data_IF_444217205556
#
_entry.id   IF_444217205556
#
_cell.length_a   1.000
_cell.length_b   1.000
_cell.length_c   1.000
_cell.angle_alpha   90.00
_cell.angle_beta   90.00
_cell.angle_gamma   90.00
#
_symmetry.space_group_name_H-M   'P 1'
#
loop_
_entity.id
_entity.type
_entity.pdbx_description
1 polymer ?
#
# COMPACT_ATOMS: atom_id res chain seq x y z
N UNK A 1 18.86 45.85 38.90
CA UNK A 1 20.00 45.65 38.46
C UNK A 1 20.59 44.79 38.82
N UNK A 2 20.53 43.61 38.08
CA UNK A 2 21.00 42.03 38.84
C UNK A 2 21.27 41.28 37.31
N UNK A 3 22.47 40.68 37.05
CA UNK A 3 23.03 40.30 35.98
C UNK A 3 22.48 38.83 35.66
N UNK A 4 21.69 38.24 34.90
CA UNK A 4 21.64 37.00 34.28
C UNK A 4 22.58 36.31 33.84
N UNK A 5 22.60 35.13 34.25
CA UNK A 5 24.10 34.39 33.81
C UNK A 5 23.54 33.51 32.64
N UNK A 6 23.96 33.19 31.53
CA UNK A 6 23.92 32.61 30.47
C UNK A 6 24.62 30.61 31.12
N UNK A 7 24.18 29.61 30.99
CA UNK A 7 24.72 28.11 31.26
C UNK A 7 24.97 27.95 29.64
N UNK A 8 26.77 27.48 29.59
CA UNK A 8 27.05 26.95 28.55
C UNK A 8 26.96 25.69 28.06
N UNK A 9 26.55 25.53 26.30
CA UNK A 9 26.46 24.46 26.12
C UNK A 9 27.34 23.10 25.63
N UNK A 10 27.25 22.24 26.57
CA UNK A 10 28.50 21.20 26.05
C UNK A 10 28.44 20.50 24.84
N UNK A 11 29.57 20.34 24.43
CA UNK A 11 29.24 19.36 22.84
C UNK A 11 29.08 17.97 23.36
N UNK A 12 28.87 17.02 22.60
CA UNK A 12 28.45 15.21 22.34
C UNK A 12 30.11 15.17 21.86
N UNK A 13 30.54 13.58 22.08
CA UNK A 13 31.22 13.03 21.69
C UNK A 13 31.38 12.01 20.93
N UNK A 14 32.74 12.36 19.55
CA UNK A 14 32.49 11.59 18.53
C UNK A 14 32.32 10.04 18.75
N UNK A 15 31.54 9.48 17.61
CA UNK A 15 31.43 8.19 17.50
C UNK A 15 32.78 6.92 16.82
N UNK A 16 32.95 6.39 17.36
CA UNK A 16 34.40 5.27 16.63
C UNK A 16 33.80 4.35 15.26
N UNK A 17 34.72 4.16 14.56
CA UNK A 17 34.63 4.05 13.27
C UNK A 17 34.28 2.15 13.33
N UNK A 18 33.48 1.91 12.31
CA UNK A 18 32.97 0.42 11.78
C UNK A 18 34.33 -0.66 11.19
N UNK A 19 35.47 -1.09 11.61
CA UNK A 19 35.84 -1.85 10.76
C UNK A 19 35.01 -2.90 9.88
N UNK A 20 35.74 -3.18 8.24
CA UNK A 20 35.63 -3.65 7.55
C UNK A 20 34.99 -5.21 7.62
N UNK A 21 34.43 -6.15 7.07
CA UNK A 21 34.71 -7.53 6.76
C UNK A 21 35.28 -8.16 6.02
N UNK A 22 36.71 -9.15 6.09
CA UNK A 22 37.39 -9.93 5.51
C UNK A 22 36.60 -10.83 3.83
N UNK A 23 37.08 -10.72 3.27
CA UNK A 23 36.86 -11.20 2.04
C UNK A 23 37.17 -12.98 1.83
N UNK A 24 36.43 -13.43 0.80
CA UNK A 24 35.98 -14.99 0.91
C UNK A 24 36.65 -15.54 -0.54
N UNK A 25 37.46 -16.46 -0.16
CA UNK A 25 37.97 -17.28 -1.19
C UNK A 25 37.30 -17.80 -1.99
N UNK A 26 36.95 -18.39 -3.17
CA UNK A 26 36.35 -19.09 -4.24
C UNK A 26 36.75 -20.53 -4.26
N UNK A 27 35.62 -21.32 -4.65
CA UNK A 27 36.01 -22.56 -4.45
C UNK A 27 36.71 -23.44 -5.57
N UNK A 28 37.50 -24.18 -5.93
CA UNK A 28 38.51 -25.29 -6.54
C UNK A 28 37.45 -25.93 -7.53
N UNK A 29 38.44 -26.05 -8.79
CA UNK A 29 37.62 -26.48 -9.66
C UNK A 29 37.57 -27.91 -10.06
N UNK A 30 36.81 -28.40 -10.94
CA UNK A 30 36.67 -29.45 -11.30
C UNK A 30 37.67 -30.29 -12.31
N UNK A 31 37.45 -31.63 -11.56
CA UNK A 31 38.67 -32.66 -12.28
C UNK A 31 37.81 -34.06 -12.95
N UNK A 32 38.27 -33.90 -14.30
CA UNK A 32 37.41 -34.87 -15.26
C UNK A 32 38.83 -35.99 -15.74
N UNK A 33 38.33 -37.10 -15.63
CA UNK A 33 39.43 -37.99 -15.95
C UNK A 33 38.40 -39.23 -16.67
N UNK A 34 38.81 -39.57 -17.72
CA UNK A 34 39.28 -40.19 -18.46
C UNK A 34 38.85 -41.82 -18.56
N UNK A 35 38.32 -42.60 -19.61
CA UNK A 35 38.58 -43.62 -20.51
C UNK A 35 37.89 -45.24 -19.42
N UNK A 36 37.04 -45.92 -20.14
CA UNK A 36 36.46 -46.23 -21.46
C UNK A 36 36.86 -47.81 -21.70
N UNK A 37 35.57 -48.48 -21.99
CA UNK A 37 35.57 -49.60 -22.33
C UNK A 37 34.28 -49.97 -23.38
N UNK A 38 35.24 -50.45 -24.27
CA UNK A 38 34.15 -50.58 -25.53
C UNK A 38 33.51 -52.27 -25.54
N UNK A 39 32.09 -52.43 -25.22
CA UNK A 39 31.85 -53.54 -25.52
C UNK A 39 31.21 -53.65 -26.26
N UNK A 40 31.07 -55.05 -27.82
CA UNK A 40 30.40 -55.21 -28.90
C UNK A 40 28.89 -55.59 -28.60
N UNK A 41 28.42 -55.39 -29.54
CA UNK A 41 26.77 -55.38 -30.31
C UNK A 41 26.53 -57.04 -29.97
N UNK A 42 25.24 -56.89 -29.36
CA UNK A 42 23.81 -58.12 -29.91
C UNK A 42 23.26 -57.20 -30.41
N UNK A 43 22.56 -57.80 -31.89
CA UNK A 43 21.75 -57.35 -32.85
C UNK A 43 20.34 -58.24 -32.32
N UNK A 44 19.36 -57.08 -31.37
CA UNK A 44 18.00 -58.05 -31.06
C UNK A 44 16.97 -57.15 -32.40
N UNK A 45 16.05 -57.76 -33.11
CA UNK A 45 15.34 -56.64 -33.95
C UNK A 45 14.43 -56.70 -32.96
N UNK A 46 13.86 -55.12 -32.97
CA UNK A 46 12.76 -54.40 -32.20
C UNK A 46 11.75 -55.14 -32.23
N UNK A 47 11.02 -55.81 -31.77
CA UNK A 47 9.42 -55.85 -31.63
C UNK A 47 8.52 -54.66 -31.45
N UNK A 48 7.80 -54.30 -31.80
CA UNK A 48 7.12 -52.78 -32.07
C UNK A 48 6.51 -52.80 -30.28
N UNK A 49 7.22 -52.62 -29.68
CA UNK A 49 6.54 -52.50 -27.82
C UNK A 49 6.32 -51.05 -28.07
N UNK A 50 4.76 -50.60 -28.18
CA UNK A 50 4.57 -49.64 -27.59
C UNK A 50 4.43 -49.24 -26.12
N UNK A 51 5.68 -48.24 -26.04
CA UNK A 51 5.49 -47.50 -25.00
C UNK A 51 4.68 -46.96 -24.92
N UNK A 52 4.49 -47.90 -23.66
CA UNK A 52 3.36 -47.10 -22.93
C UNK A 52 3.99 -46.04 -21.58
N UNK A 53 3.64 -44.84 -22.69
CA UNK A 53 4.46 -43.64 -21.59
C UNK A 53 4.02 -43.59 -20.21
N UNK A 54 4.85 -43.83 -19.21
CA UNK A 54 4.87 -43.89 -17.83
C UNK A 54 3.27 -42.66 -17.78
N UNK A 55 2.15 -42.98 -17.24
CA UNK A 55 1.06 -42.18 -16.93
C UNK A 55 1.40 -40.83 -15.94
N UNK A 56 2.62 -41.33 -14.91
CA UNK A 56 3.43 -40.59 -13.90
C UNK A 56 3.18 -38.41 -14.63
N UNK A 57 3.26 -38.64 -15.94
CA UNK A 57 3.61 -37.07 -16.20
C UNK A 57 2.48 -36.76 -16.17
N UNK A 58 1.27 -36.82 -16.26
CA UNK A 58 -0.21 -36.73 -16.10
C UNK A 58 -0.64 -35.87 -14.71
N UNK A 59 0.71 -35.39 -13.93
CA UNK A 59 0.24 -34.74 -13.08
C UNK A 59 -0.59 -33.08 -13.58
N UNK A 60 -1.82 -33.31 -13.90
CA UNK A 60 -2.53 -31.68 -14.16
C UNK A 60 -2.09 -31.04 -14.00
N UNK A 61 -1.83 -30.39 -14.88
CA UNK A 61 -1.73 -28.95 -15.35
C UNK A 61 -2.23 -27.99 -14.91
N UNK A 62 -2.74 -28.00 -13.44
CA UNK A 62 -3.93 -26.96 -12.92
C UNK A 62 -3.06 -25.49 -13.88
N UNK A 63 -3.92 -25.04 -14.21
CA UNK A 63 -3.25 -23.29 -14.60
C UNK A 63 -3.16 -23.24 -13.38
N UNK A 64 -1.71 -22.44 -12.56
CA UNK A 64 -1.54 -21.75 -11.90
C UNK A 64 -2.09 -19.95 -11.64
N UNK A 65 -3.00 -20.12 -10.72
CA UNK A 65 -4.05 -18.65 -10.35
C UNK A 65 -2.98 -17.34 -10.88
N UNK A 66 -3.72 -16.75 -11.56
CA UNK A 66 -2.81 -15.66 -12.16
C UNK A 66 -3.04 -14.47 -11.13
N UNK A 67 -2.12 -13.38 -11.26
CA UNK A 67 -2.81 -12.14 -10.37
C UNK A 67 -3.77 -11.58 -10.41
N UNK A 68 -4.36 -11.51 -12.04
CA UNK A 68 -5.04 -10.86 -12.57
C UNK A 68 -6.15 -11.52 -11.75
N UNK A 69 -6.57 -13.00 -11.78
CA UNK A 69 -7.49 -14.03 -11.29
C UNK A 69 -7.80 -13.69 -9.84
N UNK A 70 -6.35 -13.95 -9.29
CA UNK A 70 -6.69 -13.46 -7.32
C UNK A 70 -7.10 -12.16 -7.26
N UNK A 71 -6.76 -11.22 -7.89
CA UNK A 71 -7.02 -9.50 -7.79
C UNK A 71 -8.91 -9.89 -7.46
N UNK A 72 -9.32 -10.42 -8.67
CA UNK A 72 -11.05 -10.44 -9.17
C UNK A 72 -11.41 -10.91 -8.08
N UNK A 73 -10.99 -12.35 -7.60
CA UNK A 73 -11.76 -12.61 -6.33
C UNK A 73 -11.15 -12.00 -5.03
N UNK A 74 -10.63 -11.14 -4.73
CA UNK A 74 -10.13 -10.48 -3.66
C UNK A 74 -11.30 -9.49 -3.98
N UNK A 75 -11.45 -8.22 -4.81
CA UNK A 75 -12.49 -7.47 -5.51
C UNK A 75 -13.53 -7.78 -4.64
N UNK A 76 -14.11 -8.96 -5.68
CA UNK A 76 -15.76 -9.71 -5.37
C UNK A 76 -15.46 -10.03 -3.65
N UNK A 77 -14.44 -10.74 -3.01
CA UNK A 77 -14.69 -10.84 -1.89
C UNK A 77 -14.62 -9.56 -0.78
N UNK A 78 -14.20 -8.35 -1.14
CA UNK A 78 -14.24 -7.09 -0.43
C UNK A 78 -15.84 -6.49 -1.06
N UNK A 79 -15.55 -6.68 -1.95
CA UNK A 79 -17.43 -6.20 -2.32
C UNK A 79 -18.55 -6.65 -1.85
N UNK A 80 -18.77 -7.83 -1.76
CA UNK A 80 -19.19 -8.67 -0.63
C UNK A 80 -19.18 -8.51 0.54
N UNK A 81 -18.72 -8.34 1.48
CA UNK A 81 -18.85 -7.71 2.23
C UNK A 81 -19.84 -6.44 2.59
N UNK A 82 -20.55 -6.16 3.63
CA UNK A 82 -21.15 -5.19 3.91
C UNK A 82 -20.14 -4.11 4.75
N UNK A 83 -19.84 -3.10 3.68
CA UNK A 83 -18.97 -1.62 4.65
C UNK A 83 -20.05 -1.35 5.37
N UNK A 84 -19.65 -1.45 6.90
CA UNK A 84 -20.02 -0.82 7.78
C UNK A 84 -19.25 0.70 7.92
N UNK A 85 -19.72 1.38 8.39
CA UNK A 85 -19.68 2.91 8.77
C UNK A 85 -17.74 2.75 8.84
N UNK A 86 -17.28 2.31 9.50
CA UNK A 86 -16.39 2.16 9.96
C UNK A 86 -15.09 1.20 9.82
N UNK A 87 -15.39 0.60 8.20
CA UNK A 87 -14.48 -0.67 7.63
C UNK A 87 -14.40 0.13 6.36
N UNK A 88 -13.08 -0.12 5.53
CA UNK A 88 -12.54 -0.20 4.41
C UNK A 88 -11.88 -0.90 3.97
N UNK A 89 -11.97 -1.84 3.24
CA UNK A 89 -10.65 -2.67 2.56
C UNK A 89 -10.49 -2.23 0.56
N UNK A 90 -9.18 -1.69 0.45
CA UNK A 90 -8.72 -1.37 -0.70
C UNK A 90 -7.57 -2.89 -0.92
N UNK A 91 -8.25 -3.01 -2.43
CA UNK A 91 -6.85 -3.83 -3.24
C UNK A 91 -6.16 -3.21 -4.25
N UNK A 92 -4.93 -3.72 -4.31
CA UNK A 92 -4.23 -2.77 -5.78
C UNK A 92 -3.13 -4.13 -5.97
N UNK A 93 -2.79 -3.98 -6.91
CA UNK A 93 -1.81 -5.08 -7.51
C UNK A 93 -1.00 -3.95 -8.46
N UNK A 94 0.37 -4.39 -8.09
CA UNK A 94 1.79 -3.53 -8.51
C UNK A 94 2.68 -5.17 -9.14
N UNK A 95 2.67 -5.19 -10.53
CA UNK A 95 3.09 -6.42 -11.18
C UNK A 95 2.29 -7.42 -10.25
N UNK A 96 3.13 -8.92 -9.96
CA UNK A 96 2.84 -9.82 -9.28
C UNK A 96 2.31 -10.10 -8.26
N UNK A 97 2.41 -8.87 -7.57
CA UNK A 97 2.47 -8.44 -5.65
C UNK A 97 0.81 -7.96 -5.91
N UNK A 98 -0.05 -8.36 -4.99
CA UNK A 98 -1.17 -7.68 -4.84
C UNK A 98 -1.25 -7.44 -3.32
N UNK A 99 -1.81 -5.97 -2.96
CA UNK A 99 -1.47 -5.52 -1.47
C UNK A 99 -3.35 -5.47 -1.26
N UNK A 100 -3.63 -5.37 0.13
CA UNK A 100 -4.88 -4.88 0.40
C UNK A 100 -4.80 -4.02 1.56
N UNK A 101 -5.18 -3.30 1.77
CA UNK A 101 -4.88 -2.33 2.83
C UNK A 101 -6.19 -2.28 3.58
N UNK A 102 -6.58 -2.86 4.86
CA UNK A 102 -7.89 -2.48 6.15
C UNK A 102 -7.64 -1.73 6.83
N UNK A 103 -8.95 -0.88 6.88
CA UNK A 103 -8.85 0.32 7.54
C UNK A 103 -10.41 0.18 8.75
N UNK A 104 -9.78 -0.03 9.79
CA UNK A 104 -10.83 -0.62 10.63
C UNK A 104 -10.71 0.36 12.40
N UNK A 105 -11.67 0.67 13.16
CA UNK A 105 -11.46 0.88 14.69
C UNK A 105 -10.92 0.15 15.52
N UNK A 106 -10.61 -1.55 15.01
CA UNK A 106 -10.38 -2.60 15.92
C UNK A 106 -9.44 -3.45 14.65
N UNK A 107 -8.18 -3.93 15.02
CA UNK A 107 -7.48 -5.08 14.51
C UNK A 107 -8.40 -6.11 14.09
N UNK A 108 -9.22 -6.21 14.67
CA UNK A 108 -10.26 -7.83 14.49
C UNK A 108 -11.12 -8.12 12.84
N UNK A 109 -11.58 -7.03 12.47
CA UNK A 109 -12.09 -7.21 11.10
C UNK A 109 -10.87 -7.27 9.91
N UNK A 110 -9.78 -6.63 9.91
CA UNK A 110 -8.53 -6.70 9.10
C UNK A 110 -8.40 -7.82 8.79
N UNK A 111 -7.78 -8.58 10.43
CA UNK A 111 -7.42 -10.23 10.61
C UNK A 111 -8.25 -11.19 10.51
N UNK A 112 -9.83 -11.04 9.94
CA UNK A 112 -11.10 -11.94 9.50
C UNK A 112 -11.13 -11.68 8.34
N UNK A 113 -11.00 -10.43 7.44
CA UNK A 113 -10.40 -10.29 5.98
C UNK A 113 -9.07 -11.33 5.38
N UNK A 114 -8.15 -11.09 6.34
CA UNK A 114 -7.00 -11.68 6.29
C UNK A 114 -7.34 -13.07 5.80
N UNK A 115 -8.01 -13.60 6.96
CA UNK A 115 -7.62 -15.29 7.28
C UNK A 115 -9.02 -15.69 5.84
N UNK A 116 -9.90 -14.60 5.29
CA UNK A 116 -10.67 -15.08 3.96
C UNK A 116 -9.63 -15.13 2.61
N UNK A 117 -9.18 -14.16 2.56
CA UNK A 117 -8.37 -14.26 1.43
C UNK A 117 -7.38 -15.06 1.72
N UNK A 118 -6.81 -15.61 2.46
CA UNK A 118 -5.74 -16.78 2.91
C UNK A 118 -6.38 -18.01 2.46
N UNK A 119 -8.08 -18.29 2.79
CA UNK A 119 -8.21 -19.57 2.17
C UNK A 119 -8.89 -19.32 1.17
N UNK A 120 -9.23 -18.33 0.32
CA UNK A 120 -9.92 -18.06 -1.43
C UNK A 120 -8.94 -18.43 -2.39
N UNK A 121 -6.97 -17.60 -1.59
CA UNK A 121 -5.81 -17.57 -2.47
C UNK A 121 -4.95 -18.26 -2.19
N UNK A 122 -4.00 -18.99 -3.26
CA UNK A 122 -3.11 -19.76 -2.90
C UNK A 122 -1.77 -18.65 -2.79
N UNK A 123 -1.45 -17.53 -3.31
CA UNK A 123 -0.39 -16.50 -3.83
C UNK A 123 -0.36 -16.10 -2.26
N UNK A 124 1.47 -15.74 -2.31
CA UNK A 124 0.94 -14.71 -0.89
C UNK A 124 0.66 -13.12 -1.66
N UNK A 125 -0.31 -12.79 -0.76
CA UNK A 125 -0.88 -11.41 -0.75
C UNK A 125 -0.58 -10.70 0.50
N UNK A 126 0.06 -9.29 0.22
CA UNK A 126 0.46 -8.39 1.53
C UNK A 126 -0.62 -8.00 1.71
N UNK A 127 -0.98 -8.00 3.00
CA UNK A 127 -2.38 -7.41 3.62
C UNK A 127 -1.69 -6.46 4.73
N UNK A 128 -1.80 -5.33 5.25
CA UNK A 128 -2.11 -4.52 5.71
C UNK A 128 -3.16 -3.84 6.42
N UNK A 129 -2.80 -3.95 8.16
CA UNK A 129 -4.04 -3.66 9.17
C UNK A 129 -3.77 -1.82 9.38
N UNK A 130 -4.85 -1.10 9.31
CA UNK A 130 -4.75 -0.22 10.09
C UNK A 130 -5.61 0.46 10.74
N UNK A 131 -5.95 0.79 12.24
CA UNK A 131 -6.44 0.66 13.14
C UNK A 131 -6.72 2.71 13.03
N UNK A 132 -8.11 2.87 12.67
CA UNK A 132 -8.00 4.09 12.93
C UNK A 132 -9.53 4.94 14.22
N UNK A 133 -9.81 5.62 13.75
CA UNK A 133 -10.23 6.14 15.14
C UNK A 133 -12.01 6.58 14.65
N UNK A 134 -13.10 6.93 15.86
CA UNK A 134 -14.23 6.86 15.12
C UNK A 134 -14.52 7.91 14.49
N UNK A 135 -13.53 9.32 14.92
CA UNK A 135 -14.00 10.15 13.90
C UNK A 135 -13.21 10.31 12.23
N UNK A 136 -12.45 9.63 12.24
CA UNK A 136 -12.55 9.00 10.75
C UNK A 136 -12.80 8.18 10.12
N UNK A 137 -14.00 7.46 10.62
CA UNK A 137 -14.53 6.63 9.52
C UNK A 137 -15.68 7.30 8.79
N UNK A 138 -16.23 8.77 8.53
CA UNK A 138 -16.67 9.71 7.14
C UNK A 138 -15.45 9.22 6.05
N UNK A 139 -14.31 9.89 6.41
CA UNK A 139 -13.61 9.37 5.74
C UNK A 139 -13.45 7.75 4.92
N UNK A 140 -13.52 6.88 5.26
CA UNK A 140 -14.10 5.81 4.84
C UNK A 140 -15.09 5.08 4.29
N UNK A 141 -16.09 5.77 5.26
CA UNK A 141 -17.29 5.61 4.36
C UNK A 141 -17.58 6.53 3.34
N UNK A 142 -16.86 7.78 2.93
CA UNK A 142 -17.17 8.25 1.94
C UNK A 142 -16.11 7.79 0.08
N UNK A 143 -15.07 7.38 0.95
CA UNK A 143 -14.19 6.27 -0.15
C UNK A 143 -15.43 5.09 -0.48
N UNK A 144 -15.54 4.48 0.56
CA UNK A 144 -16.36 3.07 0.45
C UNK A 144 -17.50 3.89 -0.62
N UNK A 145 -18.04 4.48 -1.13
CA UNK A 145 -19.27 5.25 -1.94
C UNK A 145 -18.77 5.82 -3.01
N UNK A 146 -17.40 5.55 -3.15
CA UNK A 146 -17.04 6.31 -4.43
C UNK A 146 -16.88 5.15 -5.62
N UNK A 147 -17.07 5.26 -7.29
CA UNK A 147 -16.57 4.88 -7.87
C UNK A 147 -15.27 4.88 -7.87
N UNK A 148 -14.71 3.08 -8.55
CA UNK A 148 -13.29 2.48 -8.00
C UNK A 148 -13.04 1.94 -6.62
N UNK A 149 -14.27 1.94 -5.75
CA UNK A 149 -14.06 0.82 -4.81
C UNK A 149 -14.29 -0.59 -5.25
N UNK A 150 -13.55 -1.76 -4.53
CA UNK A 150 -12.58 -1.63 -3.75
C UNK A 150 -11.38 -1.26 -4.24
N UNK A 151 -10.93 -0.93 -5.78
CA UNK A 151 -9.75 -0.90 -6.35
C UNK A 151 -9.30 0.35 -6.71
N UNK A 152 -8.87 1.65 -5.77
CA UNK A 152 -8.76 2.53 -5.82
C UNK A 152 -8.02 3.06 -7.44
N UNK A 153 -8.65 4.10 -8.18
CA UNK A 153 -7.71 4.82 -9.66
C UNK A 153 -6.35 4.79 -9.56
N UNK A 154 -6.44 5.91 -8.56
CA UNK A 154 -4.95 6.43 -7.49
C UNK A 154 -4.64 6.04 -6.86
N UNK A 155 -2.87 5.67 -6.86
CA UNK A 155 -2.26 4.96 -6.17
C UNK A 155 -1.38 5.94 -4.92
N UNK A 156 -1.79 6.30 -3.86
CA UNK A 156 -1.07 6.84 -2.47
C UNK A 156 0.39 6.30 -2.12
N UNK A 157 1.49 6.66 -2.24
CA UNK A 157 2.87 5.67 -2.12
C UNK A 157 3.51 6.89 -1.24
N UNK A 158 3.27 6.19 0.01
CA UNK A 158 4.20 7.21 1.20
C UNK A 158 6.09 6.78 1.00
N UNK A 159 6.62 7.28 1.27
CA UNK A 159 8.41 7.47 1.48
C UNK A 159 8.78 6.12 2.81
N UNK A 160 7.48 6.62 3.63
CA UNK A 160 7.94 6.08 4.98
C UNK A 160 6.81 5.93 5.56
N UNK A 161 6.49 4.72 6.06
CA UNK A 161 4.70 4.14 6.83
C UNK A 161 4.62 4.80 8.24
N UNK A 162 5.85 5.56 9.19
CA UNK A 162 5.96 6.28 10.03
C UNK A 162 6.81 7.30 9.75
N UNK A 163 6.11 8.44 11.09
CA UNK A 163 7.28 9.70 11.26
C UNK A 163 6.81 9.90 12.51
N UNK A 164 7.80 10.96 13.13
CA UNK A 164 8.02 11.61 14.22
C UNK A 164 7.23 13.07 14.27
N UNK A 165 6.31 13.33 15.01
CA UNK A 165 5.68 14.69 15.42
C UNK A 165 6.23 15.75 15.15
N UNK A 166 5.63 16.48 14.19
CA UNK A 166 6.52 17.61 13.26
C UNK A 166 7.77 17.35 12.42
N UNK A 167 7.57 16.22 11.94
CA UNK A 167 8.44 15.93 10.34
C UNK A 167 7.72 15.99 9.41
N UNK A 168 8.19 16.18 8.36
CA UNK A 168 7.67 16.59 7.11
C UNK A 168 7.24 15.01 6.46
N UNK A 169 5.77 14.44 6.02
CA UNK A 169 5.24 13.30 5.57
C UNK A 169 5.67 13.84 3.83
N UNK A 170 6.60 12.68 3.11
CA UNK A 170 6.45 12.70 1.79
C UNK A 170 6.30 11.33 1.52
N UNK A 171 5.36 11.72 0.05
CA UNK A 171 4.77 10.82 -1.19
C UNK A 171 4.70 11.19 -2.00
N UNK A 172 4.24 10.23 -3.38
CA UNK A 172 3.61 10.34 -4.67
C UNK A 172 2.75 9.85 -4.40
N UNK A 173 1.59 10.12 -5.91
CA UNK A 173 0.56 9.64 -6.28
C UNK A 173 0.65 9.42 -7.90
N UNK A 174 0.25 7.71 -7.94
CA UNK A 174 0.19 7.53 -9.47
C UNK A 174 -1.03 7.79 -10.69
N UNK A 175 -1.08 7.27 -11.15
CA UNK A 175 -2.64 7.15 -12.36
C UNK A 175 -2.90 8.34 -12.20
N UNK A 176 -2.76 9.46 -12.48
CA UNK A 176 -3.45 10.91 -12.25
C UNK A 176 -3.96 10.77 -13.49
N UNK A 177 -5.19 10.14 -13.66
CA UNK A 177 -6.25 10.49 -15.10
C UNK A 177 -6.88 11.68 -15.24
N UNK A 178 -7.21 12.42 -13.97
CA UNK A 178 -7.78 14.31 -13.89
C UNK A 178 -6.92 15.02 -13.79
N UNK A 179 -7.66 16.29 -14.05
CA UNK A 179 -6.60 17.28 -14.74
C UNK A 179 -6.72 18.26 -13.42
N UNK A 180 -7.02 18.07 -12.48
CA UNK A 180 -7.04 18.57 -10.64
C UNK A 180 -6.70 17.42 -9.62
N UNK A 181 -5.79 17.50 -8.93
CA UNK A 181 -5.76 16.42 -8.10
C UNK A 181 -5.47 17.36 -6.26
N UNK A 182 -6.39 16.98 -5.49
CA UNK A 182 -6.38 17.41 -4.11
C UNK A 182 -5.96 16.19 -3.26
N UNK A 183 -5.37 17.00 -2.18
CA UNK A 183 -4.72 15.50 -1.32
C UNK A 183 -4.99 16.12 0.36
N UNK A 184 -6.04 15.50 1.08
CA UNK A 184 -5.85 15.83 2.28
C UNK A 184 -5.75 14.77 3.55
N UNK A 185 -5.41 15.17 4.74
CA UNK A 185 -4.90 14.45 5.54
C UNK A 185 -6.24 14.46 6.80
N UNK A 186 -6.54 13.32 7.43
CA UNK A 186 -7.68 12.81 8.42
C UNK A 186 -6.92 12.74 9.39
N UNK A 187 -6.96 13.69 10.64
CA UNK A 187 -6.20 13.32 11.59
C UNK A 187 -7.21 12.56 12.74
N UNK A 188 -6.59 11.77 14.19
CA UNK A 188 -7.40 10.98 14.63
C UNK A 188 -8.31 11.37 15.41
N UNK A 189 -8.56 13.02 15.52
CA UNK A 189 -9.69 13.86 16.06
C UNK A 189 -10.96 14.15 14.83
N UNK A 190 -10.45 13.03 13.55
CA UNK A 190 -10.84 13.87 12.51
C UNK A 190 -11.19 15.13 11.82
N UNK A 191 -9.99 15.89 11.75
CA UNK A 191 -10.04 17.27 11.17
C UNK A 191 -8.95 16.65 10.13
N UNK A 192 -9.88 17.41 9.20
CA UNK A 192 -9.45 17.80 7.61
C UNK A 192 -8.36 18.54 7.17
N UNK A 193 -7.25 18.55 6.76
CA UNK A 193 -5.92 19.57 6.35
C UNK A 193 -5.99 19.44 5.01
N UNK A 194 -5.86 20.33 4.36
CA UNK A 194 -5.40 20.29 2.83
C UNK A 194 -4.32 20.06 2.67
N UNK A 195 -3.20 18.78 1.38
CA UNK A 195 -1.95 19.26 1.45
C UNK A 195 -1.68 20.16 0.37
N UNK A 196 -1.22 21.47 0.87
CA UNK A 196 -0.90 22.49 -0.53
C UNK A 196 0.39 21.74 -1.55
N UNK A 197 1.22 21.51 -0.39
CA UNK A 197 2.56 21.17 -1.82
C UNK A 197 2.93 20.04 -2.09
N UNK A 198 1.84 20.51 -3.17
CA UNK A 198 2.04 19.01 -4.74
C UNK A 198 3.12 19.81 -5.73
N UNK A 199 3.59 18.65 -6.27
CA UNK A 199 4.00 18.97 -7.22
C UNK A 199 4.19 18.01 -8.33
N UNK A 200 4.48 18.10 -9.62
CA UNK A 200 4.80 17.50 -10.73
C UNK A 200 6.03 16.62 -10.88
N UNK A 201 6.57 15.39 -11.01
CA UNK A 201 7.92 14.97 -11.23
C UNK A 201 7.83 14.43 -12.31
N UNK A 202 9.04 13.95 -12.77
CA UNK A 202 9.53 14.20 -14.34
C UNK A 202 9.03 12.77 -14.95
N UNK A 203 8.17 11.36 -13.56
CA UNK A 203 7.81 10.54 -14.25
C UNK A 203 6.68 10.18 -14.42
N UNK A 204 5.99 11.62 -14.41
CA UNK A 204 4.43 11.93 -14.58
C UNK A 204 3.59 11.50 -13.80
N UNK A 205 4.48 11.34 -11.81
CA UNK A 205 3.97 11.33 -10.66
C UNK A 205 3.61 12.21 -9.90
N UNK A 206 2.97 12.52 -9.06
CA UNK A 206 2.63 14.21 -8.67
C UNK A 206 3.38 13.94 -6.74
N UNK A 207 4.45 14.15 -6.84
CA UNK A 207 4.88 13.93 -5.50
C UNK A 207 4.33 15.39 -4.38
N UNK A 208 4.03 15.08 -3.63
CA UNK A 208 3.84 15.91 -2.02
C UNK A 208 5.05 15.94 -1.08
N UNK A 209 4.48 16.79 -0.06
CA UNK A 209 4.99 17.06 1.13
C UNK A 209 4.40 17.52 2.34
N UNK A 210 3.69 17.14 3.15
CA UNK A 210 2.98 17.32 4.26
C UNK A 210 3.90 17.41 5.46
N UNK A 211 3.86 18.23 6.48
CA UNK A 211 4.14 18.69 7.99
C UNK A 211 3.56 18.32 8.56
N UNK A 212 3.43 17.25 9.31
CA UNK A 212 2.37 16.28 10.27
C UNK A 212 2.65 16.58 11.49
N UNK A 213 1.88 17.18 12.31
CA UNK A 213 2.56 17.90 14.14
C UNK A 213 1.03 16.90 14.82
N UNK A 214 1.11 16.34 15.69
CA UNK A 214 0.38 15.46 16.56
C UNK A 214 -0.50 16.64 16.88
N UNK A 215 -1.80 16.80 17.68
CA UNK A 215 -2.50 17.81 17.67
C UNK A 215 -2.79 17.51 19.24
N UNK A 216 -2.95 16.14 19.82
CA UNK A 216 -2.73 15.91 21.12
C UNK A 216 -2.02 14.76 21.81
N UNK A 217 -1.15 14.18 22.89
CA UNK A 217 -0.41 13.22 23.48
C UNK A 217 0.45 12.47 22.44
N UNK A 218 1.03 11.37 23.68
CA UNK A 218 2.16 10.64 23.68
C UNK A 218 2.11 9.17 22.38
N UNK A 219 0.42 9.22 22.04
CA UNK A 219 0.31 8.14 21.56
C UNK A 219 0.82 8.21 20.20
N UNK A 220 1.08 7.14 19.04
CA UNK A 220 1.44 7.23 18.12
C UNK A 220 0.04 6.79 17.53
N UNK A 221 -0.74 8.27 16.31
CA UNK A 221 -1.86 8.10 15.70
C UNK A 221 -1.74 7.55 14.16
N UNK A 222 -2.65 7.15 13.64
CA UNK A 222 -3.02 6.86 12.75
C UNK A 222 -3.35 7.85 11.90
N UNK A 223 -3.06 8.45 11.27
CA UNK A 223 -3.42 9.92 10.17
C UNK A 223 -3.70 9.32 8.49
N UNK A 224 -4.86 9.34 8.32
CA UNK A 224 -5.44 9.16 6.92
C UNK A 224 -4.96 10.07 6.07
N UNK A 225 -4.68 9.84 4.51
CA UNK A 225 -4.17 10.45 3.46
C UNK A 225 -5.41 10.25 2.15
N UNK A 226 -5.81 11.18 1.82
CA UNK A 226 -7.05 11.18 0.93
C UNK A 226 -6.81 11.77 -0.24
N UNK A 227 -6.51 11.25 -1.45
CA UNK A 227 -6.26 11.89 -2.23
C UNK A 227 -7.69 11.88 -3.32
N UNK A 228 -8.20 12.86 -3.93
CA UNK A 228 -9.13 12.53 -4.87
C UNK A 228 -8.52 13.48 -6.35
N UNK A 229 -9.38 13.01 -6.96
CA UNK A 229 -8.84 13.89 -8.54
C UNK A 229 -9.79 13.75 -9.12
N UNK A 230 -10.15 15.21 -9.88
CA UNK A 230 -11.31 15.69 -10.89
C UNK A 230 -11.12 16.30 -12.09
N UNK A 231 -12.15 16.16 -13.03
CA UNK A 231 -12.08 17.44 -14.37
C UNK A 231 -12.64 18.58 -13.78
N UNK A 232 -13.45 18.40 -12.95
CA UNK A 232 -14.11 20.06 -12.21
C UNK A 232 -13.01 20.76 -10.97
N UNK A 233 -13.51 21.92 -10.83
CA UNK A 233 -13.25 22.19 -9.58
C UNK A 233 -14.16 22.11 -8.55
N UNK A 234 -13.35 21.60 -7.51
CA UNK A 234 -14.12 21.35 -5.85
C UNK A 234 -14.03 22.26 -4.87
N UNK A 235 -15.39 22.68 -5.11
CA UNK A 235 -15.39 24.01 -4.01
C UNK A 235 -14.94 23.88 -2.75
N UNK A 236 -15.34 22.26 -2.04
CA UNK A 236 -15.31 21.64 -0.24
C UNK A 236 -13.89 22.11 0.30
N UNK A 237 -12.84 21.51 -1.05
CA UNK A 237 -11.10 21.84 -0.62
C UNK A 237 -10.78 23.10 0.22
N UNK A 238 -11.15 23.97 -0.74
CA UNK A 238 -10.64 25.32 -0.23
C UNK A 238 -11.87 26.11 0.80
N UNK A 239 -12.94 25.88 1.12
CA UNK A 239 -13.96 26.42 2.12
C UNK A 239 -14.26 25.63 3.26
N UNK A 240 -13.69 24.43 3.56
CA UNK A 240 -13.83 23.45 4.70
C UNK A 240 -12.53 23.12 5.12
N UNK A 241 -11.38 23.98 5.06
CA UNK A 241 -9.70 23.28 5.48
C UNK A 241 -10.37 23.58 7.13
N UNK A 242 -9.49 22.10 7.60
CA UNK A 242 -9.59 22.45 9.30
C UNK A 242 -10.99 21.66 9.97
N UNK A 243 -11.79 21.49 8.76
CA UNK A 243 -13.27 21.06 9.42
C UNK A 243 -13.24 19.72 9.87
N UNK A 244 -14.26 19.37 10.70
CA UNK A 244 -14.09 17.95 11.22
C UNK A 244 -14.51 16.90 9.90
N UNK A 245 -14.31 15.90 9.89
CA UNK A 245 -14.25 15.12 8.56
C UNK A 245 -15.56 14.28 8.48
N UNK A 246 -16.27 14.13 9.46
CA UNK A 246 -17.89 14.04 8.98
C UNK A 246 -18.63 15.22 8.28
N UNK A 247 -18.39 16.53 8.41
CA UNK A 247 -19.16 17.60 7.81
C UNK A 247 -18.42 18.36 6.37
N UNK A 248 -17.00 18.02 6.36
CA UNK A 248 -16.08 17.74 4.85
C UNK A 248 -16.60 17.21 4.01
N UNK A 249 -16.44 15.47 4.39
CA UNK A 249 -16.88 14.41 3.39
C UNK A 249 -18.52 14.36 3.16
N UNK A 250 -19.54 14.73 3.91
CA UNK A 250 -20.90 15.01 3.94
C UNK A 250 -20.64 16.25 2.65
N UNK A 251 -20.26 17.38 2.93
CA UNK A 251 -20.57 18.16 1.65
C UNK A 251 -19.57 18.03 0.47
N UNK A 252 -18.67 17.47 0.64
CA UNK A 252 -17.51 16.61 -0.73
C UNK A 252 -18.54 15.83 -1.38
N UNK A 253 -19.15 15.03 -0.75
CA UNK A 253 -20.36 14.24 -1.54
C UNK A 253 -21.56 14.89 -1.88
N UNK A 254 -22.12 15.70 -1.26
CA UNK A 254 -23.26 16.72 -2.13
C UNK A 254 -22.41 17.54 -3.04
N UNK A 255 -21.40 17.80 -3.20
CA UNK A 255 -21.05 18.48 -4.00
C UNK A 255 -20.93 17.82 -5.63
N UNK A 256 -19.86 16.55 -5.45
CA UNK A 256 -19.60 15.85 -6.33
C UNK A 256 -20.86 15.08 -7.32
N UNK A 257 -22.31 14.54 -6.20
CA UNK A 257 -23.63 14.38 -6.65
C UNK A 257 -24.21 15.48 -7.48
N UNK A 258 -24.24 17.04 -7.14
CA UNK A 258 -24.72 18.37 -7.50
C UNK A 258 -24.10 18.38 -8.98
N UNK A 259 -22.75 18.26 -8.90
CA UNK A 259 -22.81 18.82 -10.07
C UNK A 259 -22.67 17.96 -11.32
N UNK A 260 -22.67 16.12 -10.71
CA UNK A 260 -22.64 14.75 -11.66
C UNK A 260 -21.18 14.42 -12.08
N UNK A 261 -19.94 14.94 -11.20
CA UNK A 261 -18.59 15.22 -11.94
C UNK A 261 -18.18 13.66 -11.44
N UNK A 262 -17.45 12.62 -11.65
CA UNK A 262 -16.48 11.82 -12.01
C UNK A 262 -15.09 11.57 -11.03
N UNK A 263 -14.99 11.48 -10.04
CA UNK A 263 -13.87 11.56 -9.08
C UNK A 263 -13.09 10.17 -9.17
N UNK A 264 -11.94 10.11 -9.17
CA UNK A 264 -10.93 9.00 -8.93
C UNK A 264 -10.60 9.37 -7.74
N UNK A 265 -10.24 8.31 -6.64
CA UNK A 265 -9.49 8.62 -5.07
C UNK A 265 -8.62 7.56 -5.25
N UNK A 266 -7.86 7.66 -4.12
CA UNK A 266 -6.84 7.02 -3.38
C UNK A 266 -6.78 6.98 -1.73
N UNK A 267 -6.35 6.48 -1.36
CA UNK A 267 -6.11 6.09 0.25
C UNK A 267 -4.85 5.42 0.61
N UNK A 268 -4.36 6.24 1.49
CA UNK A 268 -3.27 5.41 2.48
C UNK A 268 -3.19 6.12 3.77
N UNK A 269 -2.19 5.28 4.46
CA UNK A 269 -2.16 5.68 6.05
C UNK A 269 -1.00 5.85 6.68
N UNK A 270 -0.85 7.00 7.62
CA UNK A 270 0.93 6.52 8.22
C UNK A 270 0.81 6.73 10.00
N UNK A 271 1.95 6.21 10.72
CA UNK A 271 1.91 6.41 11.99
C UNK A 271 2.15 7.63 12.08
N UNK A 272 2.19 8.58 12.69
CA UNK A 272 2.84 9.87 13.43
C UNK A 272 2.68 9.49 15.26
N UNK A 273 4.28 10.16 15.47
CA UNK A 273 4.79 9.32 16.99
C UNK A 273 5.28 11.01 17.58
#
# INVERSE_FOLDING_TARGET
MEPSTLPATALPPARPALEAPPKRAGPPALSFSGAGQVVTAVDEAPEPRIAMIPQEQQRLIRPRESAAEALAKILDLISGQMNSQCFLALASARGETISVNGFATAARPVSELQRRIRRLIELPIDVRGHVVTDAQCAALAFAGGLEGYPEPRLLVELAVSEIASGDELSGRIRNLSRKRLYLVVVDDEGKVQEVEQLFLESDGTVGFRAPLTLTDGPVGTEQLLVAIASDEALETFSLQEGEQAAAFFDELRAEIRRRGSTVDFGMASVIVR
#
